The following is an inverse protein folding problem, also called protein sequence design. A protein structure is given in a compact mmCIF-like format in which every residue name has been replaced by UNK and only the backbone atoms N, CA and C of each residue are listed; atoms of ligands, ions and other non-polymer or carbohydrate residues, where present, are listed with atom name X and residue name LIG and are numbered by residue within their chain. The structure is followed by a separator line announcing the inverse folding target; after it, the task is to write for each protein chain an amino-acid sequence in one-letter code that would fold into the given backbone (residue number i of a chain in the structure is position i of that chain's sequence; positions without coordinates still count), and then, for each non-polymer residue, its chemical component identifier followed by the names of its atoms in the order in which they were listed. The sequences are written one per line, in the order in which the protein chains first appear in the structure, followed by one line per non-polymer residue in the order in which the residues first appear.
data_IF_988644610784
#
_entry.id   IF_988644610784
#
_cell.length_a   1.000
_cell.length_b   1.000
_cell.length_c   1.000
_cell.angle_alpha   90.00
_cell.angle_beta   90.00
_cell.angle_gamma   90.00
#
_symmetry.space_group_name_H-M   'P 1'
#
loop_
_entity.id
_entity.type
_entity.pdbx_description
1 polymer ?
#
# COMPACT_ATOMS: atom_id res chain seq x y z
N UNK A 1 8.66 16.06 -15.06
CA UNK A 1 8.51 16.79 -13.61
C UNK A 1 9.51 16.07 -12.60
N UNK A 2 9.91 16.83 -12.20
CA UNK A 2 10.91 16.06 -10.46
C UNK A 2 9.73 16.28 -9.43
N UNK A 3 8.63 16.63 -9.41
CA UNK A 3 7.98 16.83 -8.94
C UNK A 3 7.22 14.88 -8.26
N UNK A 4 6.59 14.84 -9.69
CA UNK A 4 5.73 13.44 -9.43
C UNK A 4 7.29 12.27 -8.95
N UNK A 5 8.32 12.10 -9.13
CA UNK A 5 9.05 11.40 -8.57
C UNK A 5 9.57 11.33 -7.30
N UNK A 6 8.91 12.59 -6.82
CA UNK A 6 9.28 13.03 -5.02
C UNK A 6 7.76 12.79 -4.58
N UNK A 7 6.34 12.82 -5.07
CA UNK A 7 5.19 12.01 -4.42
C UNK A 7 5.00 11.08 -4.71
N UNK A 8 5.45 10.30 -5.76
CA UNK A 8 5.64 8.75 -5.85
C UNK A 8 6.78 7.94 -4.22
N UNK A 9 7.80 8.74 -4.14
CA UNK A 9 8.39 8.50 -3.15
C UNK A 9 7.73 8.56 -1.56
N UNK A 10 6.83 9.67 -1.65
CA UNK A 10 5.94 10.07 -0.27
C UNK A 10 4.81 8.81 -0.18
N UNK A 11 4.08 8.74 -1.23
CA UNK A 11 3.03 7.98 -1.37
C UNK A 11 3.74 6.47 -0.86
N UNK A 12 4.89 5.96 -1.46
CA UNK A 12 5.47 4.40 -1.08
C UNK A 12 5.87 4.72 0.50
N UNK A 13 6.67 5.76 0.62
CA UNK A 13 6.46 6.02 2.29
C UNK A 13 5.48 5.72 3.10
N UNK A 14 4.21 6.77 2.56
CA UNK A 14 3.33 6.56 3.47
C UNK A 14 2.78 4.94 3.61
N UNK A 15 2.46 4.41 2.18
CA UNK A 15 1.81 2.83 2.27
C UNK A 15 2.97 1.86 3.23
N UNK A 16 3.97 2.39 3.11
CA UNK A 16 4.93 1.32 4.16
C UNK A 16 5.13 1.91 5.52
N UNK A 17 4.72 3.04 5.95
CA UNK A 17 4.56 3.64 6.98
C UNK A 17 3.18 2.79 7.68
N UNK A 18 2.55 2.98 7.23
CA UNK A 18 0.79 2.26 7.33
C UNK A 18 0.98 0.79 7.71
N UNK A 19 1.90 0.20 6.65
CA UNK A 19 2.07 -1.76 6.46
C UNK A 19 2.93 -1.72 8.28
N UNK A 20 3.79 -0.75 8.14
CA UNK A 20 4.76 -0.98 9.48
C UNK A 20 3.93 -1.00 10.74
N UNK A 21 2.94 0.03 10.65
CA UNK A 21 1.98 0.09 11.82
C UNK A 21 1.34 -1.08 11.99
N UNK A 22 0.89 -1.66 11.19
CA UNK A 22 -0.10 -2.74 11.16
C UNK A 22 0.76 -4.02 11.42
N UNK A 23 1.75 -4.30 11.28
CA UNK A 23 2.61 -5.48 11.78
C UNK A 23 2.97 -5.02 13.19
N UNK A 24 3.12 -4.02 13.71
CA UNK A 24 4.07 -3.74 14.93
C UNK A 24 3.01 -3.72 16.04
N UNK A 25 2.06 -3.87 15.89
CA UNK A 25 0.50 -4.18 16.72
C UNK A 25 -0.11 -5.32 16.69
N UNK A 26 -0.59 -6.08 17.79
CA UNK A 26 -1.17 -7.14 17.89
C UNK A 26 -2.51 -6.91 17.42
N UNK A 27 -3.24 -6.13 16.84
CA UNK A 27 -4.31 -5.62 15.73
C UNK A 27 -4.30 -6.30 14.58
N UNK A 28 -3.27 -7.20 14.30
CA UNK A 28 -3.38 -7.76 12.95
C UNK A 28 -4.67 -8.59 12.73
N UNK A 29 -5.05 -9.27 14.11
CA UNK A 29 -5.86 -10.21 14.16
C UNK A 29 -7.54 -9.77 14.42
N UNK A 30 -7.62 -8.29 15.40
CA UNK A 30 -8.91 -7.22 15.19
C UNK A 30 -9.28 -6.65 14.23
N UNK A 31 -8.16 -6.43 13.06
CA UNK A 31 -8.37 -5.54 11.87
C UNK A 31 -8.53 -6.22 10.74
N UNK A 32 -7.90 -7.70 10.56
CA UNK A 32 -8.53 -9.33 10.36
C UNK A 32 -9.80 -9.97 10.39
N UNK A 33 -10.00 -9.67 11.77
CA UNK A 33 -11.59 -9.91 12.08
C UNK A 33 -12.44 -9.33 11.84
N UNK A 34 -12.83 -8.02 11.16
CA UNK A 34 -14.04 -7.48 10.52
C UNK A 34 -14.56 -6.45 11.53
N UNK A 35 -13.45 -5.75 12.31
CA UNK A 35 -13.72 -4.95 13.52
C UNK A 35 -13.87 -3.67 12.12
N UNK A 36 -15.10 -2.19 12.79
CA UNK A 36 -15.47 -1.89 11.79
C UNK A 36 -13.93 -1.12 11.63
N UNK A 37 -13.44 -0.54 11.98
CA UNK A 37 -11.92 -0.30 11.15
C UNK A 37 -10.96 -0.92 9.70
N UNK A 38 -11.42 -2.54 9.64
CA UNK A 38 -10.59 -3.32 8.58
C UNK A 38 -10.72 -2.82 7.27
N UNK A 39 -12.30 -2.71 7.29
CA UNK A 39 -12.17 -2.74 5.36
C UNK A 39 -11.69 -1.29 5.05
N UNK A 40 -11.84 -0.12 6.16
CA UNK A 40 -11.26 0.73 5.89
C UNK A 40 -9.92 1.45 5.32
N UNK A 41 -8.87 0.40 6.45
CA UNK A 41 -7.74 0.47 6.35
C UNK A 41 -7.31 -0.26 4.91
N UNK A 42 -8.15 -1.25 4.37
CA UNK A 42 -7.50 -1.81 3.20
C UNK A 42 -7.25 -0.89 1.72
N UNK A 43 -8.74 -0.16 1.91
CA UNK A 43 -9.08 0.78 1.03
C UNK A 43 -8.04 1.82 0.77
N UNK A 44 -7.80 2.19 2.17
CA UNK A 44 -6.51 3.09 2.05
C UNK A 44 -4.83 3.30 1.51
N UNK A 45 -4.67 1.97 2.56
CA UNK A 45 -3.39 1.19 1.62
C UNK A 45 -3.52 0.71 0.49
N UNK A 46 -4.70 0.52 -0.30
CA UNK A 46 -4.63 0.34 -1.76
C UNK A 46 -4.68 1.73 -2.45
N UNK A 47 -5.48 2.56 -1.83
CA UNK A 47 -5.02 3.99 -2.86
C UNK A 47 -3.77 4.54 -3.08
N UNK A 48 -3.03 4.89 -1.79
CA UNK A 48 -1.32 4.91 -1.40
C UNK A 48 -0.60 4.18 -2.37
N UNK A 49 -0.94 3.00 -2.32
CA UNK A 49 -0.15 2.45 -3.46
C UNK A 49 -0.64 2.30 -4.90
N UNK A 50 -1.61 2.81 -5.58
CA UNK A 50 -2.66 3.36 -6.51
C UNK A 50 -1.81 4.69 -7.00
N UNK A 51 -1.87 5.59 -6.02
CA UNK A 51 -1.14 7.11 -6.22
C UNK A 51 0.34 7.08 -6.78
N UNK A 52 0.86 6.17 -5.36
CA UNK A 52 1.90 5.49 -5.59
C UNK A 52 2.61 5.69 -6.65
N UNK A 53 2.06 4.64 -7.50
CA UNK A 53 2.02 3.94 -9.00
C UNK A 53 1.76 4.86 -10.20
N UNK A 54 0.87 5.35 -10.23
CA UNK A 54 0.23 6.24 -11.22
C UNK A 54 1.15 7.88 -10.80
N UNK A 55 1.63 8.16 -10.22
CA UNK A 55 2.55 9.00 -10.17
C UNK A 55 4.56 8.75 -10.42
N UNK A 56 4.77 7.67 -9.88
CA UNK A 56 5.72 6.75 -10.63
C UNK A 56 5.65 6.47 -11.86
N UNK A 57 4.63 6.37 -12.75
CA UNK A 57 4.66 6.45 -13.78
C UNK A 57 4.78 7.69 -14.58
N UNK A 58 4.04 8.82 -14.03
CA UNK A 58 4.47 10.08 -14.74
C UNK A 58 5.27 10.69 -14.53
N UNK A 59 6.69 9.96 -13.39
CA UNK A 59 7.58 10.68 -13.57
C UNK A 59 8.88 10.83 -14.36
N UNK A 60 9.72 11.37 -14.23
CA UNK A 60 10.77 12.35 -15.81
C UNK A 60 11.76 10.88 -15.73
N UNK A 61 11.56 10.55 -17.07
CA UNK A 61 12.42 9.04 -17.37
C UNK A 61 14.13 9.74 -16.78
N UNK A 62 14.02 9.24 -15.54
CA UNK A 62 15.28 8.90 -15.15
C UNK A 62 15.35 7.52 -14.34
N UNK A 63 16.70 7.18 -14.00
CA UNK A 63 17.15 5.72 -13.58
C UNK A 63 16.37 5.59 -12.15
N UNK A 64 15.90 6.30 -11.62
CA UNK A 64 15.26 6.34 -10.19
C UNK A 64 13.70 6.13 -10.60
N UNK A 65 13.32 6.50 -11.91
CA UNK A 65 11.68 6.02 -12.23
C UNK A 65 11.62 4.33 -11.87
N UNK A 66 12.29 3.76 -12.95
CA UNK A 66 12.01 2.03 -12.93
C UNK A 66 12.23 1.54 -10.97
N UNK A 67 12.95 2.01 -10.45
CA UNK A 67 13.16 1.70 -9.10
C UNK A 67 11.67 2.25 -8.51
N UNK A 68 11.42 3.38 -8.39
CA UNK A 68 10.48 3.86 -8.27
C UNK A 68 8.51 2.93 -8.67
N UNK A 69 8.58 2.50 -9.73
CA UNK A 69 7.89 1.51 -10.37
C UNK A 69 7.70 0.55 -10.02
N UNK A 70 8.93 -0.12 -10.05
CA UNK A 70 9.13 -1.61 -9.13
C UNK A 70 8.50 -1.31 -7.76
N UNK A 71 9.46 -0.66 -6.85
CA UNK A 71 8.42 -0.49 -5.45
C UNK A 71 6.81 -0.23 -5.65
N UNK A 72 6.16 0.42 -6.43
CA UNK A 72 4.89 0.88 -6.39
C UNK A 72 4.42 -0.37 -6.28
N UNK A 73 4.37 -1.15 -7.78
CA UNK A 73 4.09 -1.79 -8.06
C UNK A 73 3.78 -3.24 -6.98
N UNK A 74 4.93 -3.65 -6.64
CA UNK A 74 5.31 -4.65 -5.37
C UNK A 74 4.62 -4.41 -4.06
N UNK A 75 4.81 -2.54 -3.77
CA UNK A 75 3.47 -2.32 -2.40
C UNK A 75 2.15 -2.29 -3.24
N UNK A 76 1.77 -2.22 -4.22
CA UNK A 76 0.34 -2.65 -5.06
C UNK A 76 0.04 -4.15 -4.82
N UNK A 77 0.89 -4.94 -5.07
CA UNK A 77 0.81 -6.40 -5.26
C UNK A 77 0.40 -7.15 -3.70
N UNK A 78 1.06 -6.37 -2.98
CA UNK A 78 1.34 -6.63 -1.46
C UNK A 78 -0.01 -6.47 -0.55
N UNK A 79 -0.54 -4.87 -1.19
CA UNK A 79 -1.87 -4.43 -0.51
C UNK A 79 -3.19 -5.18 -1.08
N UNK A 80 -2.80 -5.78 -2.43
CA UNK A 80 -3.68 -6.76 -2.64
C UNK A 80 -3.98 -8.28 -2.10
N UNK A 81 -2.66 -8.82 -2.03
CA UNK A 81 -2.49 -10.19 -1.27
C UNK A 81 -2.91 -9.87 0.35
N UNK A 82 -2.30 -8.79 0.80
CA UNK A 82 -3.04 -9.11 2.31
C UNK A 82 -4.66 -8.05 2.42
N UNK A 83 -5.01 -7.58 1.56
CA UNK A 83 -6.85 -7.21 1.52
C UNK A 83 -7.50 -8.55 1.44
N UNK A 84 -7.25 -9.48 0.19
CA UNK A 84 -7.30 -10.92 0.04
C UNK A 84 -7.57 -11.11 1.11
N UNK A 85 -6.06 -11.48 1.72
CA UNK A 85 -6.53 -12.61 2.89
C UNK A 85 -6.81 -11.98 4.00
N UNK A 86 -6.91 -10.85 4.21
CA UNK A 86 -7.84 -10.33 5.00
C UNK A 86 -9.86 -10.49 5.14
N UNK A 87 -9.85 -10.52 4.00
CA UNK A 87 -11.07 -10.29 3.16
C UNK A 87 -12.37 -11.93 3.27
N UNK A 88 -10.94 -12.50 3.30
CA UNK A 88 -11.37 -13.73 2.84
C UNK A 88 -10.73 -15.46 3.87
N UNK A 89 -9.62 -14.95 4.25
CA UNK A 89 -9.12 -15.42 4.98
C UNK A 89 -9.52 -15.67 6.55
N UNK A 90 -10.34 -14.61 6.91
CA UNK A 90 -11.14 -14.49 8.48
C UNK A 90 -12.48 -14.69 8.34
N UNK A 91 -12.94 -15.02 7.03
CA UNK A 91 -14.30 -15.53 6.47
C UNK A 91 -15.20 -16.73 7.34
N UNK A 92 -14.25 -17.16 7.68
CA UNK A 92 -14.84 -18.54 8.27
C UNK A 92 -14.29 -18.64 10.03
N UNK A 93 -15.88 -18.86 10.48
CA UNK A 93 -15.57 -19.02 12.55
C UNK A 93 -14.89 -20.24 12.47
#
# INVERSE_FOLDING_TARGET
MILFSVLSSIFIGLGILFLVTWFNELELLNVLSFGTSGPFFFLVLIIYSLLGTITAFLAKKNNYRILLLIFSITLLIYSLIITYVGMFGFREP
#
